data_IF_437824588572
#
_entry.id   IF_437824588572
#
_cell.length_a   1.000
_cell.length_b   1.000
_cell.length_c   1.000
_cell.angle_alpha   90.00
_cell.angle_beta   90.00
_cell.angle_gamma   90.00
#
_symmetry.space_group_name_H-M   'P 1'
#
loop_
_entity.id
_entity.type
_entity.pdbx_description
1 polymer ?
#
# COMPACT_ATOMS: atom_id res chain seq x y z
N UNK A 1 0.45 -11.26 -18.27
CA UNK A 1 0.91 -11.58 -17.42
C UNK A 1 2.69 -11.14 -17.82
N UNK A 2 3.10 -11.96 -19.13
CA UNK A 2 4.36 -11.41 -19.35
C UNK A 2 4.92 -9.85 -19.27
N UNK A 3 3.67 -9.35 -20.19
CA UNK A 3 4.10 -7.72 -19.71
C UNK A 3 4.43 -7.04 -18.47
N UNK A 4 4.10 -7.67 -17.45
CA UNK A 4 3.88 -7.27 -15.94
C UNK A 4 5.41 -7.56 -15.63
N UNK A 5 5.56 -8.89 -15.97
CA UNK A 5 7.19 -9.26 -15.44
C UNK A 5 8.21 -8.41 -16.26
N UNK A 6 8.44 -8.54 -17.78
CA UNK A 6 8.68 -7.26 -18.24
C UNK A 6 8.89 -6.11 -17.74
N UNK A 7 8.18 -5.48 -17.63
CA UNK A 7 7.77 -4.11 -16.40
C UNK A 7 8.29 -4.24 -15.17
N UNK A 8 7.88 -5.46 -14.27
CA UNK A 8 8.40 -5.52 -13.15
C UNK A 8 10.17 -5.49 -13.19
N UNK A 9 10.67 -6.34 -14.05
CA UNK A 9 12.52 -6.63 -14.35
C UNK A 9 12.88 -4.90 -14.51
N UNK A 10 12.16 -4.32 -15.78
CA UNK A 10 13.06 -2.63 -15.90
C UNK A 10 12.97 -1.88 -14.46
N UNK A 11 11.75 -2.24 -13.82
CA UNK A 11 11.74 -1.15 -12.70
C UNK A 11 12.86 -1.51 -11.47
N UNK A 12 12.57 -2.88 -11.63
CA UNK A 12 14.05 -3.75 -10.64
C UNK A 12 15.32 -3.29 -10.79
N UNK A 13 15.44 -3.17 -12.30
CA UNK A 13 17.24 -2.83 -12.26
C UNK A 13 17.45 -1.36 -12.54
N UNK A 14 16.68 -0.39 -13.08
CA UNK A 14 16.50 1.00 -14.05
C UNK A 14 15.94 2.05 -12.84
N UNK A 15 14.94 1.53 -11.77
CA UNK A 15 14.67 2.84 -11.44
C UNK A 15 15.18 2.75 -9.58
N UNK A 16 15.91 3.50 -9.72
CA UNK A 16 16.24 3.93 -7.85
C UNK A 16 15.03 4.06 -6.83
N UNK A 17 14.53 4.75 -7.09
CA UNK A 17 13.40 5.21 -6.57
C UNK A 17 12.25 3.76 -5.76
N UNK A 18 12.53 3.03 -6.71
CA UNK A 18 11.97 2.09 -6.44
C UNK A 18 12.63 0.43 -6.23
N UNK A 19 13.67 0.83 -5.62
CA UNK A 19 14.97 0.03 -4.67
C UNK A 19 14.37 -0.34 -3.45
N UNK A 20 14.44 -2.29 -3.13
CA UNK A 20 13.85 -2.54 -1.67
C UNK A 20 15.02 -1.18 -0.15
N UNK A 21 13.87 -1.09 0.48
CA UNK A 21 14.95 -0.17 1.42
C UNK A 21 15.95 -1.87 2.33
N UNK A 22 17.17 -0.81 2.12
CA UNK A 22 18.37 -1.45 3.14
C UNK A 22 18.30 -1.53 4.77
N UNK A 23 16.41 -3.04 4.75
CA UNK A 23 16.74 -2.99 6.08
C UNK A 23 16.82 -5.08 6.55
N UNK A 24 16.45 -5.28 7.13
CA UNK A 24 16.19 -6.88 7.94
C UNK A 24 14.84 -6.78 8.05
N UNK A 25 14.11 -6.23 7.81
CA UNK A 25 12.71 -6.26 8.01
C UNK A 25 11.74 -7.73 7.49
N UNK A 26 10.96 -8.35 8.25
CA UNK A 26 10.50 -9.38 8.30
C UNK A 26 8.91 -9.20 8.60
N UNK A 27 7.74 -9.16 7.75
CA UNK A 27 6.71 -9.13 8.20
C UNK A 27 6.60 -10.55 9.25
N UNK A 28 5.80 -10.46 10.31
CA UNK A 28 5.72 -11.38 11.39
C UNK A 28 5.18 -12.26 11.05
N UNK A 29 4.16 -12.51 9.40
CA UNK A 29 3.54 -13.33 8.80
C UNK A 29 3.35 -13.24 7.85
N UNK A 30 3.27 -14.54 6.87
CA UNK A 30 2.84 -14.34 5.71
C UNK A 30 2.69 -15.59 5.07
N UNK A 31 1.32 -15.63 4.21
CA UNK A 31 0.96 -16.55 3.20
C UNK A 31 2.38 -17.44 2.37
N UNK A 32 2.53 -18.82 3.04
CA UNK A 32 3.37 -19.22 1.36
C UNK A 32 2.12 -20.40 0.56
N UNK A 33 2.33 -19.34 -0.22
CA UNK A 33 1.53 -19.70 -1.27
C UNK A 33 1.96 -20.75 -2.10
N UNK A 34 3.01 -21.59 -2.28
CA UNK A 34 3.62 -22.85 -2.89
C UNK A 34 4.00 -22.35 -4.61
N UNK A 35 4.15 -23.38 -5.08
CA UNK A 35 4.16 -23.46 -6.63
C UNK A 35 2.94 -23.55 -7.04
N UNK A 36 2.67 -24.14 -8.80
CA UNK A 36 1.39 -24.42 -9.39
C UNK A 36 1.07 -25.55 -8.81
N UNK A 37 1.84 -26.23 -8.43
CA UNK A 37 0.75 -27.67 -8.38
C UNK A 37 0.39 -27.82 -6.72
N UNK A 38 0.67 -27.15 -6.00
CA UNK A 38 0.66 -26.78 -4.56
C UNK A 38 -1.68 -26.42 -4.61
N UNK A 39 -1.79 -26.63 -3.74
CA UNK A 39 -3.64 -27.15 -3.61
C UNK A 39 -3.59 -26.20 -2.28
N UNK A 40 -2.89 -26.41 -1.20
CA UNK A 40 -2.94 -25.86 -0.03
C UNK A 40 -2.20 -24.81 0.45
N UNK A 41 -2.91 -23.68 0.60
CA UNK A 41 -1.62 -22.26 1.76
C UNK A 41 -1.51 -22.80 2.75
N UNK A 42 -0.27 -21.99 3.00
CA UNK A 42 -0.01 -22.30 4.63
C UNK A 42 0.70 -20.72 5.59
N UNK A 43 -0.15 -20.46 6.51
CA UNK A 43 0.26 -19.13 7.39
C UNK A 43 1.87 -19.59 7.87
N UNK A 44 2.78 -18.03 7.58
CA UNK A 44 4.18 -18.81 7.81
C UNK A 44 4.62 -18.12 8.50
N UNK A 45 5.47 -18.01 9.47
CA UNK A 45 6.33 -16.60 9.90
C UNK A 45 7.76 -17.19 9.41
N UNK A 46 8.56 -16.26 9.17
CA UNK A 46 9.75 -17.02 8.00
C UNK A 46 11.07 -16.85 9.30
N UNK A 47 12.05 -16.76 9.21
CA UNK A 47 13.29 -16.91 9.84
C UNK A 47 13.81 -15.81 9.66
N UNK A 48 13.76 -15.15 8.16
CA UNK A 48 14.98 -14.71 7.33
C UNK A 48 13.95 -14.09 6.46
N UNK A 49 14.36 -12.37 6.10
CA UNK A 49 13.60 -11.76 4.81
C UNK A 49 13.66 -12.14 3.70
N UNK A 50 12.31 -12.31 3.04
CA UNK A 50 11.94 -13.11 1.86
C UNK A 50 11.13 -11.84 0.66
N UNK A 51 11.33 -11.88 0.11
CA UNK A 51 10.49 -11.36 -1.49
C UNK A 51 9.04 -12.05 -1.05
N UNK A 52 8.29 -11.27 -0.93
CA UNK A 52 6.35 -11.27 -0.94
C UNK A 52 5.77 -10.14 -1.77
N UNK A 53 4.76 -10.08 -1.85
CA UNK A 53 3.45 -9.39 -2.52
C UNK A 53 2.72 -8.87 -1.08
N UNK A 54 2.10 -7.56 -1.64
CA UNK A 54 1.33 -6.87 -0.64
C UNK A 54 -0.18 -7.14 -1.52
N UNK A 55 -1.18 -7.51 -0.75
CA UNK A 55 -2.76 -7.32 -1.52
C UNK A 55 -3.61 -6.10 0.06
N UNK A 56 -3.99 -5.39 -1.30
CA UNK A 56 -4.67 -4.16 -0.64
C UNK A 56 -5.96 -4.54 -1.84
N UNK A 57 -6.76 -4.41 -0.55
CA UNK A 57 -8.60 -4.61 -1.51
C UNK A 57 -9.01 -4.11 -0.28
N UNK A 58 -10.76 -4.12 -0.57
CA UNK A 58 -11.50 -3.90 0.04
C UNK A 58 -12.38 -4.99 0.94
N UNK A 59 -12.70 -5.14 1.62
CA UNK A 59 -13.26 -6.38 2.81
C UNK A 59 -14.84 -5.99 2.18
N UNK A 60 -15.20 -7.02 1.40
CA UNK A 60 -16.77 -6.71 0.53
C UNK A 60 -17.81 -6.69 1.47
N UNK A 61 -19.01 -7.35 0.88
CA UNK A 61 -19.82 -7.65 1.54
C UNK A 61 -20.15 -8.33 2.56
N UNK A 62 -19.20 -9.41 1.90
CA UNK A 62 -19.08 -10.97 2.50
C UNK A 62 -18.25 -10.31 4.01
N UNK A 63 -18.48 -11.13 5.00
CA UNK A 63 -17.83 -11.06 6.52
C UNK A 63 -16.57 -11.74 6.73
N UNK A 64 -15.83 -11.99 5.79
CA UNK A 64 -14.53 -12.77 6.52
C UNK A 64 -14.11 -13.34 7.47
N UNK A 65 -14.83 -12.85 8.70
CA UNK A 65 -14.48 -13.15 9.60
C UNK A 65 -15.74 -14.15 10.25
N UNK A 66 -16.73 -13.76 10.03
CA UNK A 66 -17.92 -14.46 10.60
C UNK A 66 -17.93 -16.07 9.07
N UNK A 67 -17.67 -16.12 7.74
CA UNK A 67 -17.53 -17.13 7.08
C UNK A 67 -15.91 -17.86 7.19
N UNK A 68 -15.31 -17.44 8.43
CA UNK A 68 -14.39 -18.30 8.46
C UNK A 68 -12.66 -18.21 7.83
N UNK A 69 -12.89 -16.77 6.58
CA UNK A 69 -11.58 -17.20 5.82
C UNK A 69 -10.60 -15.57 6.52
N UNK A 70 -11.23 -15.08 7.78
CA UNK A 70 -10.30 -14.04 8.06
C UNK A 70 -9.28 -15.21 9.38
N UNK A 71 -7.93 -14.70 9.53
CA UNK A 71 -7.51 -15.74 10.87
C UNK A 71 -7.99 -15.13 12.38
N UNK A 72 -8.22 -15.97 12.95
CA UNK A 72 -8.69 -15.62 14.55
C UNK A 72 -7.75 -16.77 15.24
N UNK A 73 -7.75 -16.66 17.03
CA UNK A 73 -7.21 -17.53 17.65
C UNK A 73 -7.81 -19.23 17.43
N UNK A 74 -8.91 -18.87 16.81
CA UNK A 74 -9.56 -20.52 17.22
C UNK A 74 -9.37 -21.34 15.99
N UNK A 75 -8.12 -20.45 14.56
CA UNK A 75 -8.15 -20.92 13.46
C UNK A 75 -6.36 -20.87 13.22
N UNK A 76 -5.68 -20.34 14.01
CA UNK A 76 -4.61 -20.02 13.39
C UNK A 76 -3.43 -21.28 13.80
N UNK A 77 -3.73 -21.89 14.26
CA UNK A 77 -2.86 -23.23 14.61
C UNK A 77 -3.02 -23.91 13.20
N UNK A 78 -4.42 -24.31 13.13
CA UNK A 78 -4.83 -25.35 11.92
C UNK A 78 -4.26 -24.48 10.31
N UNK A 79 -3.94 -23.25 10.51
CA UNK A 79 -3.59 -21.95 9.18
C UNK A 79 -2.29 -22.56 8.92
N UNK A 80 -1.45 -23.00 10.25
CA UNK A 80 0.03 -23.04 10.33
C UNK A 80 0.24 -24.62 9.78
N UNK A 81 -0.39 -25.18 10.25
CA UNK A 81 -0.44 -26.70 10.41
C UNK A 81 -0.57 -27.48 9.13
N UNK A 82 -2.23 -27.25 9.05
CA UNK A 82 -2.77 -28.07 7.76
C UNK A 82 -2.67 -27.10 6.55
N UNK A 83 -2.84 -26.10 6.93
CA UNK A 83 -2.85 -24.72 5.88
C UNK A 83 -4.58 -24.64 5.13
N UNK A 84 -4.35 -23.92 4.44
CA UNK A 84 -5.91 -23.47 3.77
C UNK A 84 -5.77 -24.15 2.18
N UNK A 85 -7.26 -24.78 1.61
CA UNK A 85 -7.41 -24.67 0.54
C UNK A 85 -7.80 -23.61 -0.42
N UNK A 86 -6.65 -23.35 -1.56
CA UNK A 86 -6.89 -22.57 -2.38
C UNK A 86 -8.30 -22.38 -2.70
N UNK A 87 -8.59 -23.30 -3.26
CA UNK A 87 -10.48 -23.36 -4.01
C UNK A 87 -11.55 -22.92 -3.15
N UNK A 88 -11.69 -23.27 -1.85
CA UNK A 88 -12.49 -22.24 -0.86
C UNK A 88 -12.19 -21.04 -0.76
N UNK A 89 -11.20 -19.89 -0.81
CA UNK A 89 -10.85 -18.65 -0.72
C UNK A 89 -11.60 -18.19 -1.54
N UNK A 90 -12.42 -16.90 -1.16
CA UNK A 90 -12.64 -15.70 -2.01
C UNK A 90 -11.58 -15.11 -3.05
N UNK A 91 -12.78 -15.49 -4.22
CA UNK A 91 -12.28 -15.11 -5.54
C UNK A 91 -11.06 -13.79 -5.16
N UNK A 92 -11.50 -12.78 -4.36
CA UNK A 92 -10.43 -11.65 -4.27
C UNK A 92 -8.68 -12.23 -3.62
N UNK A 93 -9.16 -13.23 -2.78
CA UNK A 93 -7.85 -13.63 -1.79
C UNK A 93 -7.17 -14.74 -2.83
N UNK A 94 -8.02 -15.55 -3.27
CA UNK A 94 -7.64 -16.74 -4.36
C UNK A 94 -6.75 -16.04 -5.45
N UNK A 95 -7.39 -15.44 -6.63
CA UNK A 95 -6.84 -14.36 -7.55
C UNK A 95 -5.39 -14.19 -7.12
N UNK A 96 -5.41 -12.94 -5.99
CA UNK A 96 -4.06 -12.36 -5.34
C UNK A 96 -3.09 -13.56 -5.23
N UNK A 97 -3.13 -15.05 -4.54
CA UNK A 97 -2.54 -15.99 -4.51
C UNK A 97 -1.74 -16.31 -5.73
N UNK A 98 -3.25 -16.66 -6.96
CA UNK A 98 -2.01 -17.17 -8.63
C UNK A 98 -1.52 -16.35 -8.96
N UNK A 99 -2.04 -14.46 -8.95
CA UNK A 99 -0.99 -13.51 -9.51
C UNK A 99 0.41 -14.09 -8.69
N UNK A 100 0.49 -14.14 -7.61
CA UNK A 100 1.58 -14.36 -6.97
C UNK A 100 2.49 -15.58 -7.65
N UNK A 101 1.86 -16.32 -7.48
CA UNK A 101 2.54 -17.87 -8.52
C UNK A 101 2.86 -17.03 -10.16
N UNK A 102 1.99 -16.98 -10.67
CA UNK A 102 2.40 -16.15 -11.86
C UNK A 102 3.25 -15.16 -11.67
N UNK A 103 3.68 -14.28 -11.15
CA UNK A 103 4.76 -13.34 -10.97
C UNK A 103 6.03 -14.34 -10.38
N UNK A 104 5.67 -15.53 -10.04
CA UNK A 104 7.10 -16.41 -9.56
C UNK A 104 7.63 -16.01 -8.41
N UNK A 105 6.32 -15.20 -7.41
CA UNK A 105 6.84 -15.21 -6.34
C UNK A 105 6.09 -16.19 -5.27
N UNK A 106 6.60 -16.34 -4.24
CA UNK A 106 6.57 -17.39 -3.20
C UNK A 106 4.96 -16.74 -1.84
N UNK A 107 5.65 -15.67 -1.18
CA UNK A 107 4.85 -15.34 -0.48
C UNK A 107 4.03 -13.83 -0.49
N UNK A 108 2.61 -13.87 0.21
CA UNK A 108 1.77 -12.75 0.10
C UNK A 108 1.30 -12.43 1.09
N UNK A 109 1.15 -11.07 1.60
CA UNK A 109 0.87 -10.60 2.92
C UNK A 109 -0.89 -9.89 2.28
N UNK A 110 -1.65 -10.47 3.36
CA UNK A 110 -2.79 -10.12 3.41
C UNK A 110 -3.32 -9.76 4.49
N UNK A 111 -4.16 -8.70 5.05
CA UNK A 111 -4.26 -8.12 6.11
C UNK A 111 -5.38 -9.21 6.98
N UNK A 112 -6.71 -9.99 6.44
CA UNK A 112 -7.19 -10.62 6.84
C UNK A 112 -7.08 -11.81 7.37
N UNK A 113 -5.73 -12.37 6.91
CA UNK A 113 -5.39 -13.63 6.92
C UNK A 113 -4.02 -13.52 7.92
N UNK A 114 -3.55 -12.40 7.15
CA UNK A 114 -1.75 -12.28 8.22
C UNK A 114 -1.87 -11.38 9.53
N UNK A 115 -2.94 -10.77 10.19
CA UNK A 115 -3.56 -10.43 11.27
C UNK A 115 -4.46 -11.29 11.78
N UNK A 116 -4.37 -11.05 13.68
CA UNK A 116 -5.03 -12.14 14.06
C UNK A 116 -6.12 -10.85 14.54
N UNK A 117 -7.62 -11.18 13.63
CA UNK A 117 -8.30 -10.40 13.72
C UNK A 117 -9.44 -10.15 14.90
N UNK A 118 -9.32 -10.79 15.73
CA UNK A 118 -10.09 -10.71 17.11
C UNK A 118 -8.97 -10.96 18.11
N UNK A 119 -7.72 -9.63 18.03
CA UNK A 119 -7.26 -9.66 18.83
C UNK A 119 -6.42 -8.31 19.02
N UNK A 120 -7.19 -7.45 19.66
CA UNK A 120 -6.49 -6.25 19.92
C UNK A 120 -5.22 -5.60 19.83
N UNK A 121 -4.53 -6.57 20.43
CA UNK A 121 -2.84 -6.79 20.72
C UNK A 121 -2.14 -6.64 19.68
N UNK A 122 -2.72 -8.21 19.21
CA UNK A 122 -1.99 -8.27 17.49
C UNK A 122 -2.42 -7.23 16.71
N UNK A 123 -3.61 -7.03 16.50
CA UNK A 123 -3.80 -5.76 15.68
C UNK A 123 -2.98 -4.91 15.91
N UNK A 124 -2.87 -4.23 17.02
CA UNK A 124 -2.43 -2.76 17.42
C UNK A 124 -0.49 -2.73 16.81
N UNK A 125 0.06 -4.29 16.91
CA UNK A 125 1.24 -4.64 16.50
C UNK A 125 1.21 -4.68 15.30
N UNK A 126 0.31 -5.28 14.12
CA UNK A 126 0.37 -5.47 13.25
C UNK A 126 0.26 -4.25 12.22
N UNK A 127 -0.74 -3.73 12.75
CA UNK A 127 -1.31 -2.30 11.81
C UNK A 127 -0.11 -1.03 12.11
N UNK A 128 0.68 -1.52 13.20
CA UNK A 128 1.63 -0.46 13.32
C UNK A 128 3.09 -0.15 12.24
N UNK A 129 2.83 -2.49 11.83
CA UNK A 129 3.86 -2.33 10.90
C UNK A 129 3.70 -2.54 9.35
N UNK A 130 2.08 -1.81 9.49
CA UNK A 130 1.69 -1.80 7.67
C UNK A 130 2.35 -0.83 6.68
N UNK A 131 2.45 0.10 7.55
CA UNK A 131 3.93 0.92 6.54
C UNK A 131 4.77 0.14 6.43
N UNK A 132 5.93 -0.24 6.70
CA UNK A 132 6.91 -1.04 6.46
C UNK A 132 6.45 -2.44 5.72
N UNK A 133 5.65 -2.83 6.36
CA UNK A 133 4.96 -4.30 5.40
C UNK A 133 4.23 -3.57 4.00
N UNK A 134 3.90 -2.67 3.11
CA UNK A 134 3.76 -1.86 1.79
C UNK A 134 5.11 -1.42 1.46
N UNK A 135 5.72 -0.88 2.68
CA UNK A 135 7.15 -0.14 1.92
C UNK A 135 7.99 -1.25 1.11
N UNK A 136 8.31 -2.65 1.64
CA UNK A 136 9.35 -3.64 2.03
C UNK A 136 8.43 -4.72 1.04
N UNK A 137 7.16 -4.58 0.21
CA UNK A 137 6.46 -5.39 -0.43
C UNK A 137 7.59 -5.40 -2.07
N UNK A 138 7.58 -6.41 -2.30
CA UNK A 138 8.18 -6.26 -4.36
C UNK A 138 6.89 -5.70 -4.68
N UNK A 139 5.61 -5.88 -4.81
CA UNK A 139 4.91 -5.71 -5.43
C UNK A 139 3.12 -5.61 -4.64
N UNK A 140 2.75 -4.34 -4.59
CA UNK A 140 1.01 -4.57 -4.13
C UNK A 140 0.37 -4.41 -5.09
N UNK A 141 -0.67 -5.55 -4.79
CA UNK A 141 -1.65 -6.30 -5.78
C UNK A 141 -2.89 -5.07 -5.09
N UNK A 142 -3.01 -4.39 -6.11
CA UNK A 142 -5.04 -3.43 -5.90
C UNK A 142 -5.82 -4.06 -6.27
N UNK A 143 -6.63 -4.97 -5.78
CA UNK A 143 -8.11 -5.02 -6.06
C UNK A 143 -9.29 -3.91 -5.65
N UNK A 144 -10.00 -3.49 -6.78
CA UNK A 144 -10.66 -2.61 -6.79
C UNK A 144 -12.43 -2.98 -7.28
N UNK A 145 -12.90 -3.30 -6.05
CA UNK A 145 -14.31 -3.17 -6.56
C UNK A 145 -15.04 -2.24 -7.07
N UNK A 146 -16.01 -2.23 -8.02
CA UNK A 146 -17.11 -1.12 -8.62
C UNK A 146 -18.60 -1.87 -8.52
N UNK A 147 -19.20 -0.61 -7.73
CA UNK A 147 -20.64 -0.98 -8.19
C UNK A 147 -21.16 0.53 -9.47
N UNK A 148 -20.47 -0.16 -10.48
CA UNK A 148 -21.34 0.49 -12.06
C UNK A 148 -20.65 0.41 -12.88
N UNK A 149 -21.32 0.08 -13.88
CA UNK A 149 -20.96 -0.11 -15.04
C UNK A 149 -21.72 1.35 -16.48
N UNK A 150 -20.85 2.33 -16.55
CA UNK A 150 -21.19 3.12 -17.59
C UNK A 150 -19.91 3.86 -18.59
N UNK A 151 -20.28 3.83 -19.78
CA UNK A 151 -19.52 3.94 -21.06
C UNK A 151 -18.00 4.40 -20.98
N UNK A 152 -17.35 3.84 -22.28
CA UNK A 152 -15.99 3.62 -22.45
C UNK A 152 -16.12 4.98 -23.78
N UNK A 153 -14.85 6.12 -23.57
CA UNK A 153 -14.45 6.38 -24.60
C UNK A 153 -13.77 7.95 -24.26
N UNK A 154 -14.23 8.96 -23.02
CA UNK A 154 -13.77 10.12 -22.30
C UNK A 154 -14.00 10.29 -21.17
N UNK A 155 -12.81 10.35 -20.50
CA UNK A 155 -12.47 10.83 -19.54
C UNK A 155 -12.11 9.72 -18.17
N UNK A 156 -10.95 9.00 -18.31
CA UNK A 156 -10.51 8.27 -17.76
C UNK A 156 -10.04 8.58 -15.83
N UNK A 157 -9.85 9.65 -15.62
CA UNK A 157 -9.88 10.41 -14.43
C UNK A 157 -11.11 10.50 -13.97
N UNK A 158 -12.26 9.47 -14.05
CA UNK A 158 -13.21 9.79 -13.57
C UNK A 158 -13.53 8.19 -12.84
N UNK A 159 -13.21 7.38 -13.93
CA UNK A 159 -13.02 6.04 -12.97
C UNK A 159 -11.98 5.16 -12.55
N UNK A 160 -11.08 6.54 -11.80
CA UNK A 160 -9.99 6.11 -10.78
C UNK A 160 -10.64 6.80 -9.18
N UNK A 161 -11.83 8.02 -9.15
CA UNK A 161 -12.56 8.58 -8.61
C UNK A 161 -13.53 8.13 -7.71
N UNK A 162 -14.22 6.88 -8.99
CA UNK A 162 -15.60 6.27 -8.32
C UNK A 162 -15.13 5.01 -7.95
N UNK A 163 -13.65 4.37 -7.19
CA UNK A 163 -13.77 3.24 -7.24
C UNK A 163 -13.49 3.52 -5.58
N UNK A 164 -14.02 2.47 -4.62
CA UNK A 164 -14.75 2.49 -3.76
C UNK A 164 -12.91 2.23 -3.11
N UNK A 165 -12.12 1.37 -3.50
CA UNK A 165 -10.59 1.34 -2.45
C UNK A 165 -9.90 2.71 -1.89
N UNK A 166 -10.33 3.82 -2.82
CA UNK A 166 -9.17 4.90 -3.24
C UNK A 166 -10.32 5.76 -1.62
N UNK A 167 -10.95 5.72 -1.73
CA UNK A 167 -12.25 6.67 -0.73
C UNK A 167 -11.91 6.31 0.56
N UNK A 168 -10.98 4.60 0.57
CA UNK A 168 -10.41 4.55 2.12
C UNK A 168 -9.34 5.06 2.85
N UNK A 169 -9.28 5.29 4.28
CA UNK A 169 -8.02 5.45 5.06
C UNK A 169 -7.05 5.18 4.45
N UNK A 170 -6.86 3.86 4.97
CA UNK A 170 -5.54 3.11 5.19
C UNK A 170 -4.87 3.05 3.77
N UNK A 171 -5.91 3.01 2.75
CA UNK A 171 -5.42 2.76 1.07
C UNK A 171 -4.50 4.29 0.67
N UNK A 172 -4.42 5.22 1.45
CA UNK A 172 -3.59 6.14 1.10
C UNK A 172 -2.38 5.99 1.28
N UNK A 173 -1.77 5.61 2.61
CA UNK A 173 -0.90 4.87 3.22
C UNK A 173 0.24 3.68 2.23
N UNK A 174 -1.11 2.80 2.14
CA UNK A 174 -0.42 1.57 1.46
C UNK A 174 -0.43 2.13 -0.39
N UNK A 175 -0.79 2.86 -0.65
CA UNK A 175 -0.36 3.36 -2.21
C UNK A 175 0.50 4.28 -2.29
N UNK A 176 1.22 4.73 -0.96
CA UNK A 176 2.13 6.11 -1.30
C UNK A 176 3.29 5.38 -1.00
N UNK A 177 3.60 4.59 0.39
CA UNK A 177 4.44 3.85 0.47
C UNK A 177 4.52 2.27 -0.09
N UNK A 178 3.95 1.73 -1.12
CA UNK A 178 4.33 0.74 -2.28
C UNK A 178 5.02 1.35 -3.17
N UNK A 179 6.30 0.85 -3.33
CA UNK A 179 7.27 0.73 -4.68
C UNK A 179 6.92 0.57 -5.94
N UNK A 180 5.92 -0.53 -6.12
CA UNK A 180 5.31 -0.66 -7.29
C UNK A 180 3.89 -1.31 -6.99
N UNK A 181 3.07 -0.87 -7.83
CA UNK A 181 1.45 -1.48 -7.83
C UNK A 181 1.39 -2.14 -9.20
N UNK A 182 0.08 -2.81 -8.74
CA UNK A 182 -0.25 -3.43 -9.52
C UNK A 182 -2.12 -3.21 -9.84
N UNK A 183 -2.33 -2.64 -10.44
CA UNK A 183 -4.09 -2.87 -10.23
C UNK A 183 -4.83 -3.43 -11.22
N UNK A 184 -5.84 -4.12 -10.18
CA UNK A 184 -7.19 -5.28 -10.97
C UNK A 184 -8.40 -3.90 -10.65
N UNK A 185 -8.35 -3.29 -12.05
CA UNK A 185 -9.61 -2.99 -12.33
C UNK A 185 -10.89 -3.59 -12.71
N UNK A 186 -12.03 -3.19 -12.74
CA UNK A 186 -13.49 -4.12 -13.27
C UNK A 186 -13.01 -3.90 -15.34
N UNK A 187 -11.89 -3.11 -16.00
CA UNK A 187 -11.88 -2.87 -17.29
C UNK A 187 -10.37 -2.79 -17.50
N UNK A 188 -9.99 -2.66 -16.75
CA UNK A 188 -8.49 -2.56 -16.61
C UNK A 188 -7.02 -3.03 -16.08
N UNK A 189 -6.09 -3.71 -16.19
CA UNK A 189 -5.11 -4.06 -15.56
C UNK A 189 -4.03 -2.85 -15.85
N UNK A 190 -3.82 -2.00 -14.64
CA UNK A 190 -2.66 -1.22 -14.85
C UNK A 190 -1.26 -0.83 -13.82
N UNK A 191 -0.37 -0.98 -13.90
CA UNK A 191 0.82 -0.65 -13.30
C UNK A 191 0.91 0.79 -12.61
N UNK A 192 1.94 1.17 -11.43
CA UNK A 192 2.63 2.13 -11.12
C UNK A 192 3.85 1.83 -10.47
N UNK A 193 4.73 2.78 -10.31
CA UNK A 193 5.80 2.58 -9.38
C UNK A 193 6.61 4.10 -9.13
N UNK A 194 7.16 4.03 -8.06
CA UNK A 194 7.27 5.05 -7.24
C UNK A 194 8.52 6.22 -7.74
N UNK A 195 9.04 5.76 -8.73
CA UNK A 195 10.01 6.62 -9.81
C UNK A 195 9.18 7.01 -11.23
N UNK A 196 8.31 6.11 -11.94
CA UNK A 196 7.18 6.66 -13.41
C UNK A 196 6.14 7.30 -12.87
N UNK A 197 5.55 6.81 -11.52
CA UNK A 197 4.26 7.15 -11.64
C UNK A 197 3.28 6.40 -12.63
N UNK A 198 3.48 5.57 -13.29
CA UNK A 198 2.88 5.20 -13.80
C UNK A 198 3.47 4.22 -15.65
N UNK A 199 4.22 3.38 -15.68
CA UNK A 199 4.82 3.23 -16.67
C UNK A 199 3.39 2.04 -17.64
N UNK A 200 3.44 2.95 -18.29
CA UNK A 200 2.52 1.77 -19.76
C UNK A 200 1.87 1.02 -19.61
N UNK A 201 0.68 0.96 -19.58
CA UNK A 201 -0.22 -0.06 -20.38
C UNK A 201 -0.89 0.83 -21.64
N UNK A 202 -0.69 0.25 -22.77
CA UNK A 202 -0.99 0.61 -24.10
C UNK A 202 -2.66 1.18 -24.30
N UNK A 203 -2.78 1.51 -23.24
CA UNK A 203 -4.01 2.29 -23.38
C UNK A 203 -4.40 3.92 -22.46
N UNK A 204 -3.28 4.25 -21.97
CA UNK A 204 -3.69 5.86 -21.52
C UNK A 204 -2.21 6.47 -21.19
N UNK A 205 -2.29 7.77 -21.76
CA UNK A 205 -1.04 8.90 -21.15
C UNK A 205 -2.23 9.50 -20.45
N UNK A 206 -1.72 10.46 -19.54
CA UNK A 206 -2.28 11.60 -18.59
C UNK A 206 -3.21 11.43 -17.67
N UNK A 207 -1.52 10.93 -16.59
CA UNK A 207 -2.34 11.74 -15.00
C UNK A 207 -0.62 11.79 -14.76
N UNK A 208 -0.49 13.12 -14.14
CA UNK A 208 0.77 13.52 -13.36
C UNK A 208 0.66 12.50 -12.20
N UNK A 209 1.71 12.18 -12.18
CA UNK A 209 1.95 10.85 -10.73
C UNK A 209 1.43 11.77 -9.26
N UNK A 210 0.85 11.43 -8.38
CA UNK A 210 0.56 12.02 -7.11
C UNK A 210 2.10 11.96 -6.56
N UNK A 211 2.80 13.06 -5.96
CA UNK A 211 4.37 12.89 -6.15
C UNK A 211 4.38 11.30 -4.79
N UNK A 212 5.48 10.36 -5.51
CA UNK A 212 6.07 9.58 -4.38
C UNK A 212 6.51 10.14 -3.41
N UNK A 213 6.07 9.44 -2.37
CA UNK A 213 7.20 9.84 -1.49
C UNK A 213 8.54 9.96 -1.20
N UNK A 214 9.01 9.08 -2.22
CA UNK A 214 10.31 8.86 -2.74
C UNK A 214 10.87 10.42 -3.96
N UNK A 215 9.91 11.04 -4.67
CA UNK A 215 9.98 12.28 -5.52
C UNK A 215 9.89 13.55 -4.25
N UNK A 216 9.77 13.23 -3.02
CA UNK A 216 10.31 14.64 -2.52
C UNK A 216 11.49 14.90 -3.09
N UNK A 217 12.23 15.28 -4.10
CA UNK A 217 12.87 16.02 -4.67
C UNK A 217 12.62 17.30 -4.85
N UNK A 218 13.03 18.62 -4.32
CA UNK A 218 12.97 19.53 -4.91
C UNK A 218 13.16 19.63 -6.20
N UNK A 219 12.37 19.57 -7.42
CA UNK A 219 12.66 20.30 -8.37
C UNK A 219 12.95 21.47 -8.82
N UNK A 220 13.70 22.08 -9.10
CA UNK A 220 14.57 23.13 -9.53
C UNK A 220 12.97 24.65 -9.60
N UNK A 221 12.48 23.95 -9.73
CA UNK A 221 10.99 24.42 -10.38
C UNK A 221 10.28 25.10 -8.67
N UNK A 222 10.34 24.39 -7.66
CA UNK A 222 10.16 24.63 -6.53
C UNK A 222 10.25 25.06 -5.61
N UNK A 223 11.95 25.65 -5.64
CA UNK A 223 13.13 26.24 -5.23
C UNK A 223 12.69 27.58 -5.67
N UNK A 224 11.62 27.99 -4.78
CA UNK A 224 10.98 29.49 -4.74
C UNK A 224 11.94 30.63 -4.81
N UNK A 225 12.18 31.43 -4.38
CA UNK A 225 12.87 32.77 -4.31
C UNK A 225 12.78 32.97 -2.89
N UNK A 226 11.23 32.68 -2.43
CA UNK A 226 11.09 32.77 -0.82
C UNK A 226 11.94 32.17 0.18
N UNK A 227 12.70 30.34 -0.39
CA UNK A 227 13.37 29.65 0.61
C UNK A 227 14.78 29.93 0.97
N UNK A 228 14.83 31.28 -0.09
CA UNK A 228 16.49 31.84 0.26
C UNK A 228 16.54 33.05 1.28
N UNK A 229 15.47 33.25 1.21
CA UNK A 229 14.94 34.43 2.34
C UNK A 229 14.55 33.84 4.04
N UNK A 230 14.38 33.09 4.11
CA UNK A 230 13.65 32.34 5.87
C UNK A 230 15.16 31.52 6.35
N UNK A 231 15.91 30.61 5.04
CA UNK A 231 17.06 29.87 5.69
C UNK A 231 16.05 28.15 6.00
N UNK A 232 14.79 28.52 6.07
CA UNK A 232 14.38 26.99 6.54
C UNK A 232 13.44 26.14 5.34
N UNK A 233 13.67 25.37 5.75
CA UNK A 233 13.38 23.90 4.59
C UNK A 233 11.82 23.71 4.84
N UNK A 234 10.79 24.37 4.22
CA UNK A 234 9.35 24.09 4.95
C UNK A 234 8.43 22.90 3.78
N UNK A 235 9.56 22.77 2.79
CA UNK A 235 8.65 21.64 1.87
C UNK A 235 8.14 19.98 2.55
N UNK A 236 8.68 19.88 3.48
CA UNK A 236 8.48 18.28 4.00
C UNK A 236 6.93 18.67 4.76
N UNK A 237 6.67 20.17 5.25
CA UNK A 237 5.80 20.39 5.99
C UNK A 237 4.72 20.75 5.26
N UNK A 238 5.19 21.59 4.34
CA UNK A 238 3.98 21.96 3.28
C UNK A 238 3.32 20.24 2.18
N UNK A 239 4.27 19.49 1.92
CA UNK A 239 4.20 18.40 1.94
C UNK A 239 2.81 17.60 2.10
N UNK A 240 3.27 17.23 3.77
CA UNK A 240 2.54 17.21 4.83
C UNK A 240 0.97 17.08 4.91
N UNK A 241 0.91 18.84 4.58
CA UNK A 241 -0.56 19.16 5.12
C UNK A 241 -1.24 19.48 3.95
N UNK A 242 -0.18 19.23 2.53
CA UNK A 242 -1.31 18.92 1.12
C UNK A 242 -2.03 17.82 1.46
N UNK A 243 -0.92 16.80 1.58
CA UNK A 243 -1.70 15.20 1.48
C UNK A 243 -2.59 15.44 2.79
N UNK A 244 -2.51 15.70 3.89
CA UNK A 244 -3.64 15.37 4.56
C UNK A 244 -4.80 16.11 4.65
N UNK A 245 -4.97 17.36 3.71
CA UNK A 245 -6.15 18.45 3.48
C UNK A 245 -6.42 18.32 2.42
N UNK A 246 -5.93 17.64 1.17
CA UNK A 246 -6.39 17.32 -0.20
C UNK A 246 -6.62 15.54 -0.31
N UNK A 247 -5.98 14.95 0.12
CA UNK A 247 -5.78 13.55 0.05
C UNK A 247 -6.73 12.90 1.03
N UNK A 248 -6.40 12.75 2.33
CA UNK A 248 -6.66 11.98 3.66
C UNK A 248 -7.97 12.19 4.37
N UNK A 249 -7.83 13.75 4.74
CA UNK A 249 -9.06 14.12 5.13
C UNK A 249 -10.33 13.92 4.83
N UNK A 250 -10.73 13.66 3.00
CA UNK A 250 -11.69 13.59 2.61
C UNK A 250 -11.90 12.06 2.68
N UNK A 251 -11.05 11.01 3.12
CA UNK A 251 -11.03 9.81 3.03
C UNK A 251 -12.12 8.71 3.92
N UNK A 252 -12.86 7.95 3.85
CA UNK A 252 -13.32 7.11 4.96
C UNK A 252 -13.00 5.95 5.79
N UNK A 253 -13.19 6.02 7.13
CA UNK A 253 -13.22 5.21 7.67
C UNK A 253 -13.41 4.20 8.49
N UNK A 254 -13.91 2.89 8.60
CA UNK A 254 -15.24 1.99 9.29
C UNK A 254 -15.27 2.47 11.04
N UNK A 255 -14.21 2.56 11.42
CA UNK A 255 -13.62 3.08 12.89
C UNK A 255 -12.95 3.96 13.32
N UNK A 256 -13.44 5.45 13.69
CA UNK A 256 -12.83 6.70 13.72
C UNK A 256 -11.29 6.80 14.51
N UNK A 257 -11.15 5.73 15.19
CA UNK A 257 -10.07 5.60 16.00
C UNK A 257 -8.78 5.14 14.87
N UNK A 258 -8.92 4.69 13.78
CA UNK A 258 -8.08 4.38 12.85
C UNK A 258 -7.62 6.15 12.44
N UNK A 259 -7.57 7.04 12.49
CA UNK A 259 -7.61 7.89 11.97
C UNK A 259 -5.85 8.87 11.88
N UNK A 260 -5.16 7.93 12.77
CA UNK A 260 -3.92 8.39 13.15
C UNK A 260 -3.16 7.32 12.67
N UNK A 261 -3.30 6.18 13.28
CA UNK A 261 -2.66 4.57 12.58
C UNK A 261 -2.49 4.81 10.93
N UNK A 262 -3.74 5.29 10.41
CA UNK A 262 -4.04 4.92 9.01
C UNK A 262 -3.31 5.69 8.03
N UNK A 263 -2.45 6.79 8.70
CA UNK A 263 -1.57 7.50 7.94
C UNK A 263 -0.16 7.48 8.74
N UNK A 264 -0.05 7.47 9.94
CA UNK A 264 1.17 7.11 10.35
C UNK A 264 2.49 6.55 9.96
N UNK A 265 2.60 5.99 9.04
CA UNK A 265 3.26 5.48 8.06
C UNK A 265 4.01 6.41 6.97
N UNK A 266 2.78 7.20 6.48
CA UNK A 266 3.29 8.63 5.72
C UNK A 266 4.17 9.63 6.46
N UNK A 267 3.59 9.57 7.72
CA UNK A 267 4.08 10.38 9.03
C UNK A 267 5.34 10.19 9.06
N UNK A 268 5.69 8.75 9.65
CA UNK A 268 6.83 8.46 9.45
C UNK A 268 8.13 9.04 8.61
N UNK A 269 7.76 8.78 7.13
CA UNK A 269 8.60 9.08 5.73
C UNK A 269 9.10 10.47 5.99
N UNK A 270 7.61 11.55 6.13
CA UNK A 270 7.94 12.80 6.16
C UNK A 270 8.30 13.54 7.19
N UNK A 271 8.55 12.39 8.70
CA UNK A 271 9.05 13.46 9.70
C UNK A 271 10.65 13.06 9.64
N UNK A 272 11.55 11.50 8.82
CA UNK A 272 12.60 11.81 7.98
C UNK A 272 12.85 12.81 7.59
N UNK A 273 12.29 13.53 6.79
CA UNK A 273 12.80 14.72 5.59
C UNK A 273 12.36 16.56 6.54
N UNK A 274 11.10 16.18 7.77
CA UNK A 274 11.62 17.46 8.44
C UNK A 274 12.84 17.61 9.46
N UNK A 275 13.07 18.89 9.45
CA UNK A 275 14.43 19.37 10.71
C UNK A 275 15.70 17.76 10.50
N UNK A 276 16.00 17.44 9.07
CA UNK A 276 16.82 16.39 9.63
C UNK A 276 16.29 15.06 10.26
N UNK A 277 15.29 14.71 10.46
CA UNK A 277 14.92 13.41 10.77
C UNK A 277 14.83 13.80 12.32
N UNK A 278 14.92 15.09 12.59
CA UNK A 278 15.05 15.27 14.45
C UNK A 278 13.40 16.30 14.81
N UNK A 279 12.54 16.35 13.96
CA UNK A 279 11.05 16.94 14.40
C UNK A 279 10.29 16.00 15.19
N UNK A 280 9.33 16.70 16.16
CA UNK A 280 8.66 15.87 16.48
C UNK A 280 6.85 15.79 16.29
N UNK A 281 6.64 14.59 15.61
CA UNK A 281 5.65 14.34 15.29
C UNK A 281 4.04 14.65 16.58
N UNK A 282 3.04 15.29 16.43
CA UNK A 282 2.17 16.00 16.89
C UNK A 282 1.21 15.48 17.02
N UNK A 283 0.37 14.18 16.81
CA UNK A 283 -0.92 13.43 16.03
C UNK A 283 -1.75 14.73 14.88
N UNK A 284 -0.60 14.68 13.91
CA UNK A 284 -1.11 15.06 12.41
C UNK A 284 -0.74 16.72 12.28
N UNK A 285 -0.13 17.21 13.14
CA UNK A 285 1.01 18.53 13.20
C UNK A 285 2.70 18.08 13.32
N UNK A 286 3.31 19.09 13.36
CA UNK A 286 4.85 19.17 13.41
C UNK A 286 5.36 20.30 14.46
N UNK A 287 5.90 19.76 15.39
CA UNK A 287 6.63 20.76 16.11
C UNK A 287 7.27 22.15 16.06
N UNK A 288 7.86 21.64 15.03
CA UNK A 288 8.94 22.61 14.18
C UNK A 288 7.53 23.52 13.24
N UNK A 289 6.84 23.50 12.70
CA UNK A 289 6.08 24.14 12.11
C UNK A 289 4.55 24.07 12.25
N UNK A 290 4.12 23.95 13.96
CA UNK A 290 3.01 24.41 14.79
C UNK A 290 2.44 25.26 14.10
N UNK A 291 3.13 26.39 14.64
CA UNK A 291 2.32 27.89 13.91
C UNK A 291 0.96 27.74 13.02
N UNK A 292 2.10 26.94 11.67
CA UNK A 292 1.54 27.16 10.57
C UNK A 292 0.31 25.90 10.50
N UNK A 293 0.81 24.66 10.89
CA UNK A 293 0.10 23.45 11.06
C UNK A 293 -1.78 24.17 11.82
N UNK A 294 -1.70 24.68 12.44
CA UNK A 294 -2.62 25.32 13.26
C UNK A 294 -3.75 26.21 12.42
N UNK A 295 -3.06 26.84 11.64
CA UNK A 295 -4.30 27.61 10.37
C UNK A 295 -4.95 27.23 9.68
#
# INVERSE_FOLDING_TARGET
IDWVLTWLDDCSQNHNDCQAPQSGFIPSRLIDVGDNDTSTLRLVNLDSPAEYLALSYCWGEVDLLKEGFATTQANIAARKSEGMPIDVLPATLRDACLVTRALKRRYIWIDSICILQNSPADWAAESSLMSDIYAHAFLTIVATSSSSVFDAASRTHKLMMENQWVTRGWTLQERLLSRRILHFTTHVLYAECREDGGAESALYETHKPLPSIGRFEPTSEYRDASMLQTGRDTYPYDTWYNIVSSEYSRRRLSFGTDKLPAISGVAKEIGRLCSGGDDRYLAGLWAGDVAHGLL
#
